data_IF_561192108484
#
_entry.id   IF_561192108484
#
_cell.length_a   1.000
_cell.length_b   1.000
_cell.length_c   1.000
_cell.angle_alpha   90.00
_cell.angle_beta   90.00
_cell.angle_gamma   90.00
#
_symmetry.space_group_name_H-M   'P 1'
#
loop_
_entity.id
_entity.type
_entity.pdbx_description
1 polymer ?
#
# COMPACT_ATOMS: atom_id res chain seq x y z
N UNK A 1 -3.41 -13.04 3.75
CA UNK A 1 -2.29 -12.52 4.01
C UNK A 1 -2.05 -11.22 2.99
N UNK A 2 -1.47 -9.66 3.20
CA UNK A 2 -1.37 -8.90 2.69
C UNK A 2 -0.83 -8.99 1.46
N UNK A 3 -0.07 -9.65 0.80
CA UNK A 3 0.13 -9.97 -0.87
C UNK A 3 -1.34 -10.71 -1.26
N UNK A 4 -1.73 -11.44 -0.81
CA UNK A 4 -3.22 -12.19 -1.38
C UNK A 4 -3.85 -10.87 -1.61
N UNK A 5 -4.04 -9.77 -0.68
CA UNK A 5 -4.83 -9.11 -1.07
C UNK A 5 -5.03 -7.60 -2.22
N UNK A 6 -3.78 -7.90 -2.48
CA UNK A 6 -3.58 -6.69 -3.97
C UNK A 6 -2.85 -7.38 -4.76
N UNK A 7 -2.31 -8.71 -4.60
CA UNK A 7 -1.68 -9.43 -6.06
C UNK A 7 -2.90 -9.73 -6.84
N UNK A 8 -3.17 -9.57 -7.88
CA UNK A 8 -3.86 -10.20 -8.96
C UNK A 8 -5.53 -9.48 -8.42
N UNK A 9 -5.44 -8.59 -7.75
CA UNK A 9 -6.65 -8.22 -6.90
C UNK A 9 -6.94 -6.54 -8.13
N UNK A 10 -8.54 -6.31 -8.34
CA UNK A 10 -8.81 -5.13 -8.59
C UNK A 10 -8.86 -4.28 -8.18
N UNK A 11 -7.34 -3.54 -7.48
CA UNK A 11 -7.55 -2.33 -6.54
C UNK A 11 -8.81 -1.50 -6.38
N UNK A 12 -9.19 -0.93 -7.27
CA UNK A 12 -10.55 -0.09 -6.96
C UNK A 12 -11.99 -0.98 -6.22
N UNK A 13 -11.91 -2.40 -6.46
CA UNK A 13 -12.52 -2.75 -5.50
C UNK A 13 -12.49 -2.93 -3.80
N UNK A 14 -11.35 -2.74 -3.54
CA UNK A 14 -10.61 -2.37 -1.97
C UNK A 14 -11.30 -1.07 -1.10
N UNK A 15 -12.43 -1.29 -0.92
CA UNK A 15 -14.07 -0.46 -1.03
C UNK A 15 -12.76 1.00 0.24
N UNK A 16 -12.07 0.28 1.53
CA UNK A 16 -11.55 0.75 2.38
C UNK A 16 -10.12 1.31 1.62
N UNK A 17 -9.54 1.28 0.80
CA UNK A 17 -8.37 1.77 0.32
C UNK A 17 -9.16 3.16 -0.48
N UNK A 18 -9.85 3.21 -0.66
CA UNK A 18 -10.38 4.60 -1.37
C UNK A 18 -10.23 4.57 -3.27
N UNK A 19 -9.75 5.53 -3.83
CA UNK A 19 -8.81 5.72 -5.32
C UNK A 19 -7.90 4.99 -4.92
N UNK A 20 -7.49 4.40 -5.98
CA UNK A 20 -6.13 3.10 -5.69
C UNK A 20 -4.69 4.69 -6.05
N UNK A 21 -4.46 5.78 -5.57
CA UNK A 21 -3.45 6.50 -5.91
C UNK A 21 -2.30 5.85 -4.90
N UNK A 22 -1.18 6.20 -5.25
CA UNK A 22 -0.05 5.77 -4.49
C UNK A 22 -0.36 5.87 -3.03
N UNK A 23 -0.17 7.06 -2.90
CA UNK A 23 -0.20 7.42 -1.13
C UNK A 23 -1.75 6.14 -0.82
N UNK A 24 -2.80 6.41 -1.06
CA UNK A 24 -3.65 5.48 -1.08
C UNK A 24 -3.62 4.13 -0.71
N UNK A 25 -2.71 3.77 -1.27
CA UNK A 25 -2.33 2.02 -1.87
C UNK A 25 -1.38 2.11 -0.25
N UNK A 26 0.02 2.73 -0.11
CA UNK A 26 0.51 3.14 0.85
C UNK A 26 -0.34 3.07 2.13
N UNK A 27 -0.75 4.52 2.69
CA UNK A 27 -1.60 4.47 3.77
C UNK A 27 -2.45 3.02 4.45
N UNK A 28 -2.85 2.45 3.04
CA UNK A 28 -3.89 1.11 2.90
C UNK A 28 -2.40 -0.28 4.02
N UNK A 29 -2.01 -0.06 3.09
CA UNK A 29 -0.82 -1.38 4.00
C UNK A 29 -0.19 -0.76 5.14
N UNK A 30 0.04 0.54 5.16
CA UNK A 30 0.86 1.08 6.69
C UNK A 30 -0.23 0.79 7.86
N UNK A 31 -1.73 0.78 7.30
CA UNK A 31 -3.20 0.57 8.57
C UNK A 31 -2.91 -1.17 8.42
N UNK A 32 -2.41 -1.90 7.80
CA UNK A 32 -2.38 -3.15 7.94
C UNK A 32 -1.12 -3.70 8.45
N UNK A 33 0.04 -3.08 8.54
CA UNK A 33 1.12 -3.56 8.65
C UNK A 33 1.24 -2.83 10.43
N UNK A 34 0.45 -1.77 10.65
CA UNK A 34 0.82 -1.55 12.26
C UNK A 34 0.30 -2.72 12.75
N UNK A 35 -0.70 -2.70 12.38
CA UNK A 35 -2.10 -3.89 13.74
C UNK A 35 -1.03 -5.50 13.82
N UNK A 36 0.05 -5.66 12.78
CA UNK A 36 0.85 -6.69 12.83
C UNK A 36 2.45 -6.69 14.00
N UNK A 37 2.56 -5.25 14.63
CA UNK A 37 3.45 -4.95 15.67
C UNK A 37 4.64 -5.49 15.26
N UNK A 38 5.24 -5.01 13.99
CA UNK A 38 6.63 -5.24 13.13
C UNK A 38 7.37 -4.10 13.20
N UNK A 39 8.49 -3.51 13.99
CA UNK A 39 8.92 -2.32 13.37
C UNK A 39 9.97 -2.02 12.18
N UNK A 40 8.44 -1.59 11.29
CA UNK A 40 8.44 -0.96 10.19
C UNK A 40 9.43 0.47 10.30
N UNK A 41 10.06 0.75 9.16
CA UNK A 41 11.09 1.83 9.04
C UNK A 41 10.35 2.11 7.84
N UNK A 42 10.20 1.66 6.58
CA UNK A 42 9.56 2.49 5.63
C UNK A 42 8.87 1.80 4.41
N UNK A 43 7.94 2.40 4.24
CA UNK A 43 6.97 1.75 3.18
C UNK A 43 7.27 2.50 1.60
N UNK A 44 7.47 1.74 0.25
CA UNK A 44 7.21 2.25 -0.82
C UNK A 44 6.57 1.69 -1.45
N UNK A 45 5.76 2.65 -2.53
CA UNK A 45 4.89 2.17 -3.58
C UNK A 45 5.68 3.04 -4.64
N UNK A 46 5.75 2.02 -5.62
CA UNK A 46 6.57 2.67 -7.00
C UNK A 46 5.20 2.09 -7.88
N UNK A 47 5.07 3.23 -9.16
CA UNK A 47 4.70 2.83 -10.56
C UNK A 47 5.84 2.46 -11.45
N UNK A 48 5.98 1.41 -12.29
CA UNK A 48 6.72 0.80 -13.09
C UNK A 48 6.77 1.70 -14.54
N UNK A 49 5.58 1.47 -14.69
CA UNK A 49 5.22 2.61 -16.26
C UNK A 49 5.21 4.00 -16.14
N UNK A 50 5.53 4.71 -14.87
CA UNK A 50 5.36 6.27 -15.07
C UNK A 50 6.73 6.48 -14.12
N UNK A 51 7.68 5.75 -13.58
CA UNK A 51 8.50 5.94 -12.78
C UNK A 51 8.06 6.97 -11.17
N UNK A 52 6.98 6.92 -10.80
CA UNK A 52 6.54 7.66 -10.00
C UNK A 52 6.64 6.72 -8.65
N UNK A 53 6.87 7.30 -7.51
CA UNK A 53 6.36 6.84 -6.25
C UNK A 53 6.11 7.62 -5.48
N UNK A 54 5.83 6.72 -4.07
CA UNK A 54 5.19 7.52 -2.81
C UNK A 54 5.68 6.62 -1.85
N UNK A 55 6.58 7.28 -0.69
CA UNK A 55 7.43 6.59 0.36
C UNK A 55 6.57 6.98 1.73
N UNK A 56 6.53 6.57 2.72
CA UNK A 56 6.00 6.38 4.26
C UNK A 56 7.95 6.25 4.57
N UNK A 57 8.14 7.22 5.80
CA UNK A 57 9.19 6.79 6.79
C UNK A 57 9.02 7.20 7.85
N UNK A 58 9.03 6.51 8.80
CA UNK A 58 8.69 6.11 10.48
C UNK A 58 10.12 7.07 11.43
#
# INVERSE_FOLDING_TARGET
>A
NLKEKLDHAYLNEIYSMGLPTLENIGHYIWKFIIKKNYNLHRIQISRKTCNESFIIEL
#
